data_IF_524584934987
#
_entry.id   IF_524584934987
#
_cell.length_a   1.000
_cell.length_b   1.000
_cell.length_c   1.000
_cell.angle_alpha   90.00
_cell.angle_beta   90.00
_cell.angle_gamma   90.00
#
_symmetry.space_group_name_H-M   'P 1'
#
loop_
_entity.id
_entity.type
_entity.pdbx_description
1 polymer ?
#
# COMPACT_ATOMS: atom_id res chain seq x y z
N UNK A 1 -18.49 11.02 -39.71
CA UNK A 1 -17.68 10.46 -38.31
C UNK A 1 -17.06 12.36 -38.88
N UNK A 2 -18.03 13.29 -38.05
CA UNK A 2 -17.98 14.77 -38.44
C UNK A 2 -16.66 15.29 -37.12
N UNK A 3 -15.61 16.24 -37.18
CA UNK A 3 -14.39 16.40 -36.45
C UNK A 3 -14.67 16.29 -34.73
N UNK A 4 -15.95 17.08 -34.67
CA UNK A 4 -16.79 17.12 -33.58
C UNK A 4 -16.59 15.82 -32.71
N UNK A 5 -17.31 14.65 -32.97
CA UNK A 5 -17.67 13.70 -32.56
C UNK A 5 -16.14 12.32 -32.03
N UNK A 6 -15.27 13.40 -33.35
CA UNK A 6 -13.75 12.67 -33.15
C UNK A 6 -12.96 13.35 -31.81
N UNK A 7 -13.37 14.73 -31.68
CA UNK A 7 -12.40 15.79 -30.72
C UNK A 7 -13.39 15.24 -29.10
N UNK A 8 -14.99 14.81 -28.95
CA UNK A 8 -15.49 14.09 -28.15
C UNK A 8 -15.01 12.63 -27.89
N UNK A 9 -14.92 12.21 -28.56
CA UNK A 9 -14.27 10.74 -28.01
C UNK A 9 -12.34 10.92 -27.69
N UNK A 10 -12.07 11.67 -27.99
CA UNK A 10 -10.29 11.75 -27.85
C UNK A 10 -10.37 12.26 -26.54
N UNK A 11 -11.59 13.36 -26.25
CA UNK A 11 -11.70 14.01 -24.66
C UNK A 11 -11.61 12.61 -24.04
N UNK A 12 -12.98 11.80 -24.13
CA UNK A 12 -13.35 10.89 -23.08
C UNK A 12 -12.38 9.68 -22.82
N UNK A 13 -11.52 9.67 -23.68
CA UNK A 13 -10.35 8.32 -24.00
C UNK A 13 -9.61 8.94 -22.82
N UNK A 14 -8.74 10.41 -23.09
CA UNK A 14 -8.23 10.86 -21.79
C UNK A 14 -8.67 10.82 -20.67
N UNK A 15 -9.38 11.60 -20.35
CA UNK A 15 -10.51 11.63 -18.69
C UNK A 15 -10.26 10.09 -18.34
N UNK A 16 -10.76 9.52 -19.17
CA UNK A 16 -11.18 8.23 -18.98
C UNK A 16 -9.60 7.22 -18.57
N UNK A 17 -8.88 7.60 -18.99
CA UNK A 17 -7.47 6.98 -19.18
C UNK A 17 -6.59 7.74 -17.45
N UNK A 18 -6.99 9.21 -17.54
CA UNK A 18 -6.01 9.94 -16.06
C UNK A 18 -7.27 9.09 -15.03
N UNK A 19 -8.44 8.74 -15.17
CA UNK A 19 -9.54 8.29 -13.67
C UNK A 19 -8.76 7.15 -13.50
N UNK A 20 -8.58 5.93 -14.61
CA UNK A 20 -8.03 4.69 -14.72
C UNK A 20 -6.50 4.64 -13.86
N UNK A 21 -5.75 5.15 -14.17
CA UNK A 21 -4.40 5.27 -13.45
C UNK A 21 -4.66 5.82 -11.80
N UNK A 22 -5.45 7.25 -11.73
CA UNK A 22 -5.48 7.38 -10.45
C UNK A 22 -5.52 6.68 -9.46
N UNK A 23 -6.94 5.51 -9.71
CA UNK A 23 -7.39 3.95 -9.08
C UNK A 23 -6.36 3.09 -9.20
N UNK A 24 -5.70 3.44 -9.87
CA UNK A 24 -4.60 1.76 -10.14
C UNK A 24 -3.84 2.47 -9.09
N UNK A 25 -3.25 3.79 -8.65
CA UNK A 25 -2.10 4.04 -8.39
C UNK A 25 -2.71 4.07 -6.56
N UNK A 26 -4.10 4.61 -6.52
CA UNK A 26 -4.81 4.48 -4.82
C UNK A 26 -4.73 3.23 -4.50
N UNK A 27 -5.07 1.77 -5.19
CA UNK A 27 -4.76 0.54 -4.98
C UNK A 27 -3.78 0.05 -4.75
N UNK A 28 -2.31 0.18 -5.33
CA UNK A 28 -1.15 0.01 -5.43
C UNK A 28 -0.85 0.60 -4.03
N UNK A 29 -0.73 1.92 -3.66
CA UNK A 29 -0.67 2.70 -2.52
C UNK A 29 -1.22 1.57 -1.20
N UNK A 30 -2.67 1.37 -1.29
CA UNK A 30 -3.23 0.71 -0.08
C UNK A 30 -2.67 -0.62 -0.30
N UNK A 31 -2.58 -1.35 -1.48
CA UNK A 31 -1.70 -2.93 -1.06
C UNK A 31 -0.36 -2.44 -0.26
N UNK A 32 0.66 -1.79 -0.56
CA UNK A 32 1.97 -1.70 -0.28
C UNK A 32 1.80 -1.39 1.54
N UNK A 33 0.97 -0.37 2.04
CA UNK A 33 0.60 0.05 3.00
C UNK A 33 0.05 -1.62 4.19
N UNK A 34 -0.60 -2.15 3.50
CA UNK A 34 -1.21 -3.46 4.18
C UNK A 34 -0.59 -3.78 3.94
N UNK A 35 0.50 -4.46 3.26
CA UNK A 35 2.16 -5.49 3.46
C UNK A 35 3.04 -4.92 3.95
N UNK A 36 3.14 -3.62 4.26
CA UNK A 36 4.01 -3.16 5.27
C UNK A 36 3.62 -3.17 6.61
N UNK A 37 2.04 -3.16 7.16
CA UNK A 37 1.80 -3.77 8.33
C UNK A 37 1.85 -4.66 8.98
N UNK A 38 1.21 -6.05 7.34
CA UNK A 38 1.15 -7.52 8.00
C UNK A 38 3.23 -7.45 8.06
N UNK A 39 3.70 -7.15 7.42
CA UNK A 39 5.32 -7.58 7.59
C UNK A 39 5.92 -6.76 9.01
N UNK A 40 5.35 -5.79 9.26
CA UNK A 40 5.58 -5.36 10.71
C UNK A 40 4.85 -6.38 11.70
N UNK A 41 3.95 -6.60 11.65
CA UNK A 41 3.18 -7.73 12.30
C UNK A 41 3.98 -8.93 12.80
N UNK A 42 4.30 -9.44 11.52
CA UNK A 42 5.27 -11.08 11.50
C UNK A 42 6.00 -10.86 12.55
N UNK A 43 7.50 -9.76 12.27
CA UNK A 43 8.62 -9.33 12.52
C UNK A 43 8.00 -8.88 14.35
N UNK A 44 7.19 -8.40 14.67
CA UNK A 44 6.90 -8.33 15.98
C UNK A 44 6.59 -9.24 17.14
N UNK A 45 6.01 -10.15 16.02
CA UNK A 45 4.86 -11.55 16.55
C UNK A 45 6.44 -12.60 16.86
N UNK A 46 7.40 -12.73 15.63
CA UNK A 46 8.47 -13.30 15.88
C UNK A 46 9.55 -12.67 17.21
N UNK A 47 9.80 -11.10 17.52
CA UNK A 47 10.33 -10.58 18.07
C UNK A 47 10.22 -11.63 19.58
N UNK A 48 8.43 -11.17 19.76
CA UNK A 48 7.90 -11.69 21.10
C UNK A 48 8.27 -13.13 21.16
N UNK A 49 8.64 -13.98 19.68
CA UNK A 49 9.24 -15.43 20.08
C UNK A 49 10.27 -15.38 20.39
N UNK A 50 11.24 -14.75 20.54
CA UNK A 50 12.38 -14.46 21.30
C UNK A 50 13.62 -15.35 19.96
N UNK A 51 13.12 -14.90 18.81
CA UNK A 51 13.38 -15.15 17.43
C UNK A 51 15.00 -14.07 16.73
N UNK A 52 15.57 -14.56 17.01
CA UNK A 52 16.81 -13.36 16.87
C UNK A 52 16.55 -12.75 15.74
N UNK A 53 17.26 -11.62 16.06
CA UNK A 53 16.69 -10.57 14.88
C UNK A 53 17.39 -10.65 13.39
N UNK A 54 18.33 -11.55 13.12
CA UNK A 54 18.90 -12.11 11.62
C UNK A 54 18.06 -12.89 11.60
N UNK A 55 17.36 -13.53 11.74
CA UNK A 55 16.76 -14.98 11.40
C UNK A 55 14.90 -15.07 11.35
N UNK A 56 14.50 -13.05 11.70
CA UNK A 56 13.27 -12.72 11.87
C UNK A 56 12.83 -12.67 10.50
N UNK A 57 11.42 -13.11 9.92
CA UNK A 57 10.64 -12.74 8.86
C UNK A 57 9.80 -11.46 8.77
N UNK A 58 9.51 -10.75 7.57
CA UNK A 58 8.84 -9.27 7.42
C UNK A 58 9.65 -8.42 7.92
N UNK A 59 8.95 -7.01 8.13
CA UNK A 59 9.73 -5.59 7.92
C UNK A 59 9.78 -5.34 9.32
N UNK A 60 10.62 -4.98 9.89
CA UNK A 60 11.27 -4.29 10.84
C UNK A 60 10.46 -3.16 11.24
N UNK A 61 10.16 -2.13 11.85
CA UNK A 61 9.23 -1.10 11.89
C UNK A 61 10.69 -0.09 12.53
N UNK A 62 11.55 0.14 11.13
CA UNK A 62 13.04 0.85 11.71
C UNK A 62 12.46 2.37 11.94
N UNK A 63 11.41 2.63 11.64
CA UNK A 63 10.87 4.34 11.64
C UNK A 63 10.20 4.48 12.99
N UNK A 64 9.42 3.11 13.38
CA UNK A 64 8.27 3.55 14.90
C UNK A 64 7.50 4.02 14.37
N UNK A 65 7.29 3.89 13.12
CA UNK A 65 5.52 4.78 12.68
C UNK A 65 4.62 3.28 12.47
N UNK A 66 4.61 2.69 12.87
CA UNK A 66 3.65 1.40 12.57
C UNK A 66 2.65 1.51 13.77
N UNK A 67 2.80 1.92 14.65
CA UNK A 67 1.65 2.33 15.65
C UNK A 67 1.03 3.30 15.42
N UNK A 68 1.00 4.26 14.59
CA UNK A 68 0.33 5.23 14.30
C UNK A 68 -0.53 4.84 12.44
N UNK A 69 0.52 4.56 12.22
CA UNK A 69 -0.56 3.85 10.48
C UNK A 69 -0.83 2.77 10.72
N UNK A 70 -0.49 1.90 11.31
CA UNK A 70 -1.37 0.27 11.48
C UNK A 70 -2.27 0.35 12.02
N UNK A 71 -3.48 0.33 11.65
CA UNK A 71 -4.26 0.19 12.97
C UNK A 71 -4.75 -1.28 13.37
N UNK A 72 -4.89 -1.52 14.38
CA UNK A 72 -4.71 -2.81 15.48
C UNK A 72 -3.46 -3.58 15.12
N UNK A 73 -2.61 -2.97 15.01
CA UNK A 73 -0.84 -3.76 15.62
C UNK A 73 -1.17 -3.14 16.99
N UNK A 74 -1.43 -4.22 17.65
CA UNK A 74 -1.48 -4.05 19.25
C UNK A 74 0.34 -4.29 19.62
N UNK A 75 0.63 -3.74 20.46
CA UNK A 75 2.35 -3.55 20.68
C UNK A 75 2.44 -4.90 21.08
N UNK A 76 3.59 -5.52 20.76
CA UNK A 76 4.40 -6.49 21.75
C UNK A 76 4.82 -5.65 22.58
N UNK A 77 4.62 -5.08 23.23
CA UNK A 77 4.48 -4.76 24.67
C UNK A 77 5.08 -5.96 25.50
#
# INVERSE_FOLDING_TARGET
MTTRTLSLAALLVVTGSMVLAANLDAADERHLHRTYCADVAVWQAEAARGIDPLRRTGHPDYRGIAEEHCPGLRPAK
#
